data_IF_459097852642
#
_entry.id   IF_459097852642
#
_cell.length_a   1.000
_cell.length_b   1.000
_cell.length_c   1.000
_cell.angle_alpha   90.00
_cell.angle_beta   90.00
_cell.angle_gamma   90.00
#
_symmetry.space_group_name_H-M   'P 1'
#
loop_
_entity.id
_entity.type
_entity.pdbx_description
1 polymer ?
#
# COMPACT_ATOMS: atom_id res chain seq x y z
N UNK A 1 11.54 -5.70 32.59
CA UNK A 1 12.17 -6.28 31.62
C UNK A 1 11.18 -5.46 30.18
N UNK A 2 11.97 -4.72 29.40
CA UNK A 2 11.78 -3.93 28.07
C UNK A 2 12.03 -5.18 27.33
N UNK A 3 10.83 -5.33 26.40
CA UNK A 3 10.42 -6.19 25.17
C UNK A 3 11.41 -5.64 23.98
N UNK A 4 12.28 -5.77 24.04
CA UNK A 4 12.62 -5.37 22.17
C UNK A 4 12.41 -5.92 21.09
N UNK A 5 10.85 -5.32 20.79
CA UNK A 5 10.24 -5.82 19.73
C UNK A 5 11.34 -5.28 18.60
N UNK A 6 12.33 -6.64 18.08
CA UNK A 6 12.83 -6.17 16.65
C UNK A 6 12.02 -6.12 15.82
N UNK A 7 12.42 -4.24 15.08
CA UNK A 7 11.60 -3.93 14.05
C UNK A 7 11.65 -4.83 12.61
N UNK A 8 10.98 -6.06 12.45
CA UNK A 8 10.83 -6.59 11.68
C UNK A 8 10.68 -5.97 10.45
N UNK A 9 11.75 -5.91 9.55
CA UNK A 9 11.42 -5.52 8.00
C UNK A 9 11.12 -6.30 7.40
N UNK A 10 9.79 -5.68 6.37
CA UNK A 10 9.30 -6.40 5.28
C UNK A 10 9.98 -6.53 4.57
N UNK A 11 9.94 -7.84 3.65
CA UNK A 11 10.51 -7.81 2.39
C UNK A 11 9.82 -7.56 1.23
N UNK A 12 10.25 -6.88 0.27
CA UNK A 12 9.87 -6.79 -1.05
C UNK A 12 8.51 -7.43 -1.47
N UNK A 13 8.62 -8.92 -1.36
CA UNK A 13 7.49 -10.18 -1.22
C UNK A 13 6.38 -9.38 -0.82
N UNK A 14 6.80 -9.30 0.44
CA UNK A 14 5.74 -9.08 1.46
C UNK A 14 5.00 -7.85 1.14
N UNK A 15 5.31 -6.77 1.13
CA UNK A 15 5.26 -5.14 0.47
C UNK A 15 3.96 -5.58 -0.28
N UNK A 16 4.95 -6.19 -1.64
CA UNK A 16 4.08 -6.42 -3.01
C UNK A 16 2.41 -7.04 -2.73
N UNK A 17 2.32 -7.74 -1.93
CA UNK A 17 1.27 -8.95 -0.91
C UNK A 17 0.21 -7.84 -0.53
N UNK A 18 0.67 -6.87 0.31
CA UNK A 18 -0.47 -5.71 1.15
C UNK A 18 -0.79 -4.70 -0.20
N UNK A 19 0.12 -4.75 -1.25
CA UNK A 19 -0.31 -3.80 -2.28
C UNK A 19 -1.32 -4.24 -3.00
N UNK A 20 -1.47 -5.81 -3.66
CA UNK A 20 -2.15 -6.45 -4.50
C UNK A 20 -3.15 -6.77 -3.49
N UNK A 21 -3.26 -7.01 -1.81
CA UNK A 21 -4.44 -7.38 -1.29
C UNK A 21 -5.52 -6.01 -1.12
N UNK A 22 -4.70 -4.72 -0.89
CA UNK A 22 -5.61 -3.64 -1.05
C UNK A 22 -6.52 -3.44 -2.27
N UNK A 23 -5.83 -3.52 -3.45
CA UNK A 23 -6.09 -3.30 -4.82
C UNK A 23 -7.50 -4.28 -5.12
N UNK A 24 -7.26 -5.54 -4.19
CA UNK A 24 -8.31 -6.37 -4.12
C UNK A 24 -9.28 -6.31 -3.53
N UNK A 25 -9.18 -5.54 -2.35
CA UNK A 25 -10.49 -4.92 -1.14
C UNK A 25 -11.02 -3.78 -2.53
N UNK A 26 -10.53 -2.99 -2.66
CA UNK A 26 -10.77 -1.56 -3.49
C UNK A 26 -11.62 -2.17 -5.02
N UNK A 27 -11.01 -2.88 -5.88
CA UNK A 27 -11.53 -3.67 -6.90
C UNK A 27 -12.83 -4.39 -6.84
N UNK A 28 -13.42 -4.86 -5.34
CA UNK A 28 -14.23 -5.31 -4.98
C UNK A 28 -15.51 -4.16 -4.95
N UNK A 29 -15.53 -2.66 -5.61
CA UNK A 29 -15.83 -2.18 -6.09
C UNK A 29 -17.15 -2.48 -7.43
N UNK A 30 -16.29 -3.26 -8.22
CA UNK A 30 -16.99 -3.70 -9.50
C UNK A 30 -17.54 -5.25 -9.37
N UNK A 31 -17.74 -5.68 -8.17
CA UNK A 31 -18.45 -7.22 -7.69
C UNK A 31 -20.23 -6.96 -7.26
N UNK A 32 -20.10 -5.95 -6.92
CA UNK A 32 -21.12 -5.50 -6.17
C UNK A 32 -20.99 -5.19 -4.69
N UNK A 33 -20.08 -5.51 -4.22
CA UNK A 33 -19.64 -5.21 -2.76
C UNK A 33 -19.64 -3.75 -2.28
N UNK A 34 -20.20 -3.52 -0.93
CA UNK A 34 -20.27 -2.41 -0.72
C UNK A 34 -18.37 -1.75 -0.61
N UNK A 35 -18.77 -0.51 -1.46
CA UNK A 35 -17.53 0.29 -1.09
C UNK A 35 -16.87 0.41 0.97
N UNK A 36 -15.80 -0.11 1.02
CA UNK A 36 -15.40 -0.11 2.07
C UNK A 36 -14.38 1.41 1.85
N UNK A 37 -14.81 2.18 2.91
CA UNK A 37 -13.80 3.18 3.21
C UNK A 37 -12.33 2.62 3.65
N UNK A 38 -11.75 3.74 3.00
CA UNK A 38 -10.02 3.29 3.11
C UNK A 38 -9.56 3.04 4.33
N UNK A 39 -9.87 3.59 5.85
CA UNK A 39 -9.72 2.67 6.82
C UNK A 39 -10.06 1.44 7.33
N UNK A 40 -11.21 1.10 6.86
CA UNK A 40 -11.76 -0.57 6.72
C UNK A 40 -10.85 -1.16 5.78
N UNK A 41 -10.67 -0.95 4.84
CA UNK A 41 -9.28 -1.49 3.57
C UNK A 41 -8.39 -1.74 4.63
N UNK A 42 -7.04 -0.77 5.26
CA UNK A 42 -6.57 -0.72 6.06
C UNK A 42 -6.67 -1.60 7.25
N UNK A 43 -7.61 -1.84 7.44
CA UNK A 43 -7.79 -2.96 8.75
C UNK A 43 -8.03 -4.49 8.43
N UNK A 44 -8.71 -4.46 7.16
CA UNK A 44 -8.38 -5.30 6.76
C UNK A 44 -7.20 -6.61 6.37
N UNK A 45 -6.62 -5.82 5.35
CA UNK A 45 -5.23 -6.23 5.10
C UNK A 45 -4.50 -6.30 6.36
N UNK A 46 -4.80 -5.85 7.75
CA UNK A 46 -3.55 -5.68 8.40
C UNK A 46 -4.07 -6.85 9.45
N UNK A 47 -5.18 -7.70 9.61
CA UNK A 47 -5.99 -8.65 9.99
C UNK A 47 -6.18 -9.83 9.31
N UNK A 48 -5.61 -9.62 7.89
CA UNK A 48 -5.13 -10.55 7.20
C UNK A 48 -4.02 -11.08 7.02
N UNK A 49 -3.20 -10.37 7.27
CA UNK A 49 -2.16 -10.17 6.80
C UNK A 49 -0.81 -10.65 8.59
N UNK A 50 -1.53 -10.58 9.12
CA UNK A 50 -1.35 -10.14 10.74
C UNK A 50 -0.16 -9.12 10.86
N UNK A 51 -0.13 -7.95 10.48
CA UNK A 51 0.90 -7.20 10.75
C UNK A 51 -0.37 -5.67 11.24
N UNK A 52 0.41 -4.43 11.42
CA UNK A 52 0.30 -3.44 12.12
C UNK A 52 -0.25 -2.48 11.02
N UNK A 53 -1.02 -1.88 11.64
CA UNK A 53 -2.28 -0.76 10.46
C UNK A 53 -1.21 0.36 10.05
N UNK A 54 -0.34 0.84 11.32
CA UNK A 54 0.88 1.91 10.40
C UNK A 54 1.51 1.25 9.60
N UNK A 55 2.34 0.05 9.73
CA UNK A 55 3.07 -0.44 8.35
C UNK A 55 2.02 -0.48 7.05
N UNK A 56 0.79 -1.05 7.53
CA UNK A 56 -0.10 -0.95 5.80
C UNK A 56 -0.41 0.59 5.53
N UNK A 57 -0.80 1.28 5.92
CA UNK A 57 -0.52 2.69 5.63
C UNK A 57 0.70 3.63 5.42
N UNK A 58 1.75 3.00 5.87
CA UNK A 58 3.20 3.26 5.19
C UNK A 58 3.53 3.12 4.02
N UNK A 59 3.31 1.70 3.94
CA UNK A 59 3.70 0.88 2.84
C UNK A 59 2.23 1.26 1.79
N UNK A 60 1.21 1.41 1.67
CA UNK A 60 0.25 2.07 0.96
C UNK A 60 0.90 3.77 0.38
N UNK A 61 1.17 4.49 1.36
CA UNK A 61 1.41 5.55 1.25
C UNK A 61 2.55 6.05 0.23
N UNK A 62 3.69 4.92 0.22
CA UNK A 62 5.07 5.20 -0.31
C UNK A 62 4.53 4.62 -1.42
N UNK A 63 3.86 3.43 -2.10
CA UNK A 63 3.22 3.02 -3.18
C UNK A 63 2.57 4.40 -3.97
N UNK A 64 2.12 4.69 -3.18
CA UNK A 64 1.13 6.05 -3.51
C UNK A 64 1.92 7.78 -4.31
N UNK A 65 2.65 7.77 -3.01
CA UNK A 65 4.12 8.64 -3.91
C UNK A 65 4.55 8.54 -5.04
N UNK A 66 5.44 7.29 -4.59
CA UNK A 66 5.82 6.86 -5.95
C UNK A 66 5.04 6.76 -7.75
N UNK A 67 3.66 6.89 -7.54
CA UNK A 67 2.88 6.81 -8.96
C UNK A 67 2.94 8.23 -8.97
N UNK A 68 3.30 9.35 -8.08
CA UNK A 68 3.24 10.53 -8.47
C UNK A 68 4.58 11.06 -9.05
N UNK A 69 5.91 10.35 -8.87
CA UNK A 69 7.25 10.85 -9.18
C UNK A 69 7.06 10.67 -10.26
N UNK A 70 6.32 8.88 -10.80
CA UNK A 70 7.12 8.37 -12.34
C UNK A 70 5.89 9.19 -13.39
N UNK A 71 4.83 10.32 -12.91
CA UNK A 71 4.01 10.93 -14.43
C UNK A 71 4.81 11.93 -14.41
N UNK A 72 5.85 12.23 -13.89
CA UNK A 72 6.80 13.51 -14.35
C UNK A 72 7.23 12.74 -15.65
N UNK A 73 6.39 13.00 -16.79
CA UNK A 73 7.02 12.64 -18.24
C UNK A 73 8.80 13.90 -18.47
N UNK A 74 9.62 13.09 -18.55
CA UNK A 74 10.61 14.37 -19.15
C UNK A 74 10.80 14.71 -19.98
N UNK A 75 10.24 16.21 -20.27
CA UNK A 75 9.95 17.07 -21.35
C UNK A 75 10.84 16.72 -22.12
N UNK A 76 11.39 16.04 -23.20
CA UNK A 76 12.15 16.15 -24.74
C UNK A 76 12.27 18.19 -24.58
N UNK A 77 13.37 18.97 -24.56
CA UNK A 77 13.64 20.15 -24.84
C UNK A 77 14.64 19.89 -25.83
N UNK A 78 14.50 19.43 -27.39
CA UNK A 78 15.29 19.45 -28.54
C UNK A 78 15.67 20.99 -28.71
N UNK A 79 16.85 21.56 -28.55
CA UNK A 79 17.46 22.83 -29.12
C UNK A 79 16.90 22.84 -30.83
N UNK A 80 16.60 24.03 -30.98
CA UNK A 80 16.29 24.31 -32.75
C UNK A 80 17.41 24.68 -33.40
#
# INVERSE_FOLDING_TARGET
MPQHTEKKILGSQARELVIHLRNYFERGKQNNRPLLPSNLIVERVAEALDIGRNTVSRITREKDGMSEINNRHPTQRGPR
#
